data_IF_584906093205
#
_entry.id   IF_584906093205
#
_cell.length_a   1.000
_cell.length_b   1.000
_cell.length_c   1.000
_cell.angle_alpha   90.00
_cell.angle_beta   90.00
_cell.angle_gamma   90.00
#
_symmetry.space_group_name_H-M   'P 1'
#
loop_
_entity.id
_entity.type
_entity.pdbx_description
1 polymer ?
#
# COMPACT_ATOMS: atom_id res chain seq x y z
N UNK A 1 -8.09 0.95 -9.68
CA UNK A 1 -8.96 1.82 -9.21
C UNK A 1 -7.70 2.58 -8.36
N UNK A 2 -7.90 4.21 -8.79
CA UNK A 2 -7.03 5.14 -7.72
C UNK A 2 -7.46 5.28 -6.05
N UNK A 3 -6.41 4.95 -6.22
CA UNK A 3 -6.55 4.81 -3.73
C UNK A 3 -6.49 5.90 -3.54
N UNK A 4 -5.80 7.07 -3.56
CA UNK A 4 -5.78 8.13 -3.21
C UNK A 4 -6.09 9.34 -4.29
N UNK A 5 -7.23 10.40 -3.70
CA UNK A 5 -6.77 11.40 -4.40
C UNK A 5 -6.77 12.55 -4.35
N UNK A 6 -5.81 12.72 -3.05
CA UNK A 6 -5.05 13.57 -2.54
C UNK A 6 -3.71 13.74 -3.15
N UNK A 7 -2.90 12.47 -3.08
CA UNK A 7 -1.80 12.77 -3.38
C UNK A 7 -1.90 11.19 -4.30
N UNK A 8 -2.05 11.23 -5.89
CA UNK A 8 -2.69 10.41 -6.98
C UNK A 8 -2.05 9.47 -7.15
N UNK A 9 -2.07 7.87 -6.47
CA UNK A 9 -1.77 6.71 -6.82
C UNK A 9 -2.46 5.89 -6.75
N UNK A 10 -2.34 4.69 -8.16
CA UNK A 10 -3.34 3.23 -8.14
C UNK A 10 -3.14 2.09 -7.45
N UNK A 11 -4.03 1.10 -7.44
CA UNK A 11 -3.74 -0.07 -6.31
C UNK A 11 -2.92 -1.21 -7.21
N UNK A 12 -2.62 -0.67 -8.85
CA UNK A 12 -1.68 -1.07 -9.25
C UNK A 12 -0.14 -1.08 -8.88
N UNK A 13 0.38 0.65 -8.53
CA UNK A 13 1.27 1.10 -8.39
C UNK A 13 1.34 0.42 -6.56
N UNK A 14 0.68 0.37 -5.64
CA UNK A 14 0.24 0.11 -4.30
C UNK A 14 0.76 -1.57 -4.52
N UNK A 15 0.52 -2.37 -5.19
CA UNK A 15 1.00 -4.36 -5.32
C UNK A 15 2.11 -3.79 -6.02
N UNK A 16 2.38 -3.16 -7.39
CA UNK A 16 3.85 -3.59 -7.53
C UNK A 16 4.98 -2.97 -6.75
N UNK A 17 4.53 -2.00 -5.87
CA UNK A 17 5.81 -1.93 -4.75
C UNK A 17 5.81 -2.91 -3.93
N UNK A 18 4.36 -3.35 -3.13
CA UNK A 18 4.31 -4.59 -2.33
C UNK A 18 5.37 -5.80 -2.56
N UNK A 19 5.03 -6.27 -4.05
CA UNK A 19 5.50 -7.75 -4.76
C UNK A 19 6.77 -7.27 -4.80
N UNK A 20 7.41 -6.09 -5.45
CA UNK A 20 8.77 -5.94 -5.53
C UNK A 20 9.43 -5.69 -4.51
N UNK A 21 9.11 -5.87 -3.00
CA UNK A 21 9.39 -5.63 -1.72
C UNK A 21 9.73 -7.42 -1.20
N UNK A 22 8.89 -7.80 -1.79
CA UNK A 22 9.76 -9.15 -1.04
C UNK A 22 9.22 -9.60 0.01
N UNK A 23 8.46 -9.12 0.80
CA UNK A 23 7.98 -9.07 2.05
C UNK A 23 6.95 -8.44 2.21
N UNK A 24 6.62 -8.53 3.98
CA UNK A 24 5.46 -7.61 4.65
C UNK A 24 6.00 -6.19 4.66
N UNK A 25 4.82 -5.16 4.22
CA UNK A 25 5.03 -3.92 4.38
C UNK A 25 4.08 -2.98 5.42
N UNK A 26 4.79 -2.28 5.63
CA UNK A 26 3.44 -0.96 6.49
C UNK A 26 2.52 -0.30 5.83
N UNK A 27 1.68 -0.06 6.08
CA UNK A 27 0.73 0.99 5.61
C UNK A 27 1.38 2.92 5.25
N UNK A 28 2.40 3.16 6.35
CA UNK A 28 2.78 4.14 5.87
C UNK A 28 3.98 3.78 5.26
N UNK A 29 4.75 3.20 5.01
CA UNK A 29 5.87 2.66 3.89
C UNK A 29 5.15 2.83 2.86
N UNK A 30 4.23 1.79 2.69
CA UNK A 30 3.91 1.50 1.09
C UNK A 30 3.03 3.14 0.50
N UNK A 31 2.31 4.22 1.95
CA UNK A 31 1.63 5.37 1.47
C UNK A 31 3.30 6.18 1.00
N UNK A 32 3.96 6.20 1.53
CA UNK A 32 5.46 7.48 1.32
C UNK A 32 5.55 6.57 -0.14
N UNK A 33 6.32 5.29 -0.34
CA UNK A 33 6.69 5.08 -1.68
C UNK A 33 5.63 5.22 -2.94
N UNK A 34 4.37 5.02 -2.27
CA UNK A 34 3.43 5.32 -3.57
C UNK A 34 2.67 6.71 -3.97
N UNK A 35 3.14 7.88 -3.03
CA UNK A 35 2.62 8.93 -2.72
C UNK A 35 3.33 9.95 -3.23
N UNK A 36 5.56 9.69 -3.27
CA UNK A 36 6.29 10.14 -3.32
C UNK A 36 6.97 11.23 -2.00
N UNK A 37 7.05 10.10 -0.97
CA UNK A 37 7.53 10.64 0.49
C UNK A 37 6.57 12.07 1.15
N UNK A 38 5.20 12.11 0.61
CA UNK A 38 4.04 12.25 1.17
C UNK A 38 3.41 11.89 2.36
N UNK A 39 3.07 12.65 3.27
CA UNK A 39 2.39 12.47 4.38
C UNK A 39 0.42 12.20 4.03
N UNK A 40 -0.04 11.69 4.73
CA UNK A 40 -1.78 11.48 4.66
C UNK A 40 -2.19 12.98 5.05
N UNK A 41 -2.68 13.46 3.70
CA UNK A 41 -3.79 14.79 4.54
C UNK A 41 -5.23 14.65 4.95
N UNK A 42 -5.91 13.70 4.13
CA UNK A 42 -7.22 13.72 4.12
C UNK A 42 -7.34 12.05 4.81
N UNK A 43 -6.65 11.13 5.15
CA UNK A 43 -7.09 10.27 5.54
C UNK A 43 -7.95 9.37 4.97
N UNK A 44 -8.83 9.87 4.10
CA UNK A 44 -9.97 8.70 3.10
C UNK A 44 -9.20 7.70 2.61
N UNK A 45 -7.87 7.56 1.87
CA UNK A 45 -7.50 6.66 1.19
C UNK A 45 -6.79 5.65 2.17
N UNK A 46 -6.79 5.83 2.69
CA UNK A 46 -6.19 4.71 4.74
C UNK A 46 -6.37 3.53 4.53
N UNK A 47 -7.90 3.70 4.52
CA UNK A 47 -8.80 2.41 4.91
C UNK A 47 -8.39 1.72 3.58
N UNK A 48 -8.65 2.11 2.61
CA UNK A 48 -8.54 1.27 1.05
C UNK A 48 -6.94 0.96 1.06
N UNK A 49 -6.18 1.83 1.75
CA UNK A 49 -4.36 1.11 1.19
C UNK A 49 -4.08 0.22 2.63
N UNK A 50 -4.95 0.42 3.47
CA UNK A 50 -4.55 -0.52 4.76
C UNK A 50 -5.02 -1.66 4.26
N UNK A 51 -6.57 -2.14 3.61
CA UNK A 51 -7.06 -3.27 3.02
C UNK A 51 -5.94 -4.06 2.25
N UNK A 52 -5.69 -3.24 1.04
CA UNK A 52 -4.66 -4.11 0.37
C UNK A 52 -3.02 -4.76 1.07
N UNK A 53 -2.49 -3.60 2.11
CA UNK A 53 -1.34 -4.07 2.54
C UNK A 53 -1.68 -5.55 3.81
N UNK A 54 -2.39 -5.30 4.03
CA UNK A 54 -2.69 -6.28 4.92
C UNK A 54 -3.11 -7.55 4.26
N UNK A 55 -4.17 -7.85 3.07
CA UNK A 55 -4.29 -8.91 2.31
C UNK A 55 -3.04 -8.97 1.79
N UNK A 56 -2.20 -8.07 0.93
CA UNK A 56 -0.77 -8.32 0.64
C UNK A 56 0.13 -9.51 2.25
N UNK A 57 0.07 -8.80 3.24
CA UNK A 57 1.17 -9.41 4.38
C UNK A 57 0.15 -10.60 4.34
N UNK A 58 -0.98 -10.86 4.84
CA UNK A 58 -1.63 -12.60 5.32
C UNK A 58 -1.27 -13.38 4.26
N UNK A 59 -1.45 -13.14 2.60
CA UNK A 59 -0.78 -13.72 1.22
C UNK A 59 0.43 -14.29 1.59
N UNK A 60 1.91 -13.13 2.10
CA UNK A 60 2.77 -13.48 2.12
C UNK A 60 3.36 -14.42 3.49
N UNK A 61 2.72 -14.51 4.33
CA UNK A 61 2.63 -15.34 5.71
C UNK A 61 1.87 -16.85 5.24
N UNK A 62 1.19 -16.96 4.20
CA UNK A 62 0.66 -18.09 3.76
C UNK A 62 1.62 -18.95 2.70
N UNK A 63 2.53 -18.22 2.36
CA UNK A 63 3.82 -18.77 1.63
C UNK A 63 5.05 -18.95 1.85
N UNK A 64 4.86 -18.66 3.22
CA UNK A 64 6.08 -19.12 3.96
C UNK A 64 6.20 -20.20 4.76
N UNK A 65 4.92 -21.11 4.69
CA UNK A 65 4.96 -22.39 5.51
C UNK A 65 4.98 -23.47 4.46
#
# INVERSE_FOLDING_TARGET
MIVCLCHPFSDKKVKDHLDGKGGCSSVSETYSACSGGEKPNCCQCLETLKDIVQTHNRAQKAVSV
#
